data_IF_218179275465
#
_entry.id   IF_218179275465
#
_cell.length_a   1.000
_cell.length_b   1.000
_cell.length_c   1.000
_cell.angle_alpha   90.00
_cell.angle_beta   90.00
_cell.angle_gamma   90.00
#
_symmetry.space_group_name_H-M   'P 1'
#
loop_
_entity.id
_entity.type
_entity.pdbx_description
1 polymer ?
#
# COMPACT_ATOMS: atom_id res chain seq x y z
N UNK A 1 15.71 -19.08 23.55
CA UNK A 1 14.46 -17.82 23.68
C UNK A 1 13.91 -18.38 22.32
N UNK A 2 12.86 -18.43 22.51
CA UNK A 2 11.82 -19.08 21.09
C UNK A 2 11.59 -18.30 20.44
N UNK A 3 12.02 -18.11 18.77
CA UNK A 3 12.10 -17.65 17.86
C UNK A 3 10.54 -17.70 17.87
N UNK A 4 9.87 -16.85 17.69
CA UNK A 4 8.23 -16.72 17.59
C UNK A 4 7.98 -16.67 16.03
N UNK A 5 8.13 -17.20 14.97
CA UNK A 5 7.94 -17.21 13.13
C UNK A 5 6.36 -16.95 13.21
N UNK A 6 5.84 -15.51 13.68
CA UNK A 6 4.26 -15.56 13.25
C UNK A 6 4.17 -16.08 11.66
N UNK A 7 3.50 -17.21 11.95
CA UNK A 7 3.00 -18.21 10.68
C UNK A 7 1.58 -16.99 9.99
N UNK A 8 1.82 -16.40 9.00
CA UNK A 8 0.85 -15.90 8.25
C UNK A 8 -0.18 -16.69 8.10
N UNK A 9 -1.46 -15.97 8.64
CA UNK A 9 -2.77 -16.21 8.56
C UNK A 9 -3.03 -16.57 6.67
N UNK A 10 -3.80 -17.98 6.28
CA UNK A 10 -4.11 -17.57 4.92
C UNK A 10 -5.50 -17.52 5.19
N UNK A 11 -5.78 -16.95 4.60
CA UNK A 11 -7.52 -16.25 3.95
C UNK A 11 -8.00 -16.89 3.02
N UNK A 12 -8.91 -17.83 3.91
CA UNK A 12 -10.18 -18.69 2.77
C UNK A 12 -10.99 -17.99 2.45
N UNK A 13 -12.10 -18.30 1.95
CA UNK A 13 -13.38 -17.76 0.85
C UNK A 13 -14.17 -17.29 2.50
N UNK A 14 -14.48 -18.63 3.52
CA UNK A 14 -15.45 -18.80 4.39
C UNK A 14 -14.76 -17.31 5.73
N UNK A 15 -13.55 -17.52 5.75
CA UNK A 15 -12.77 -16.48 6.51
C UNK A 15 -13.09 -14.87 6.35
N UNK A 16 -12.77 -15.01 5.10
CA UNK A 16 -13.34 -13.83 4.39
C UNK A 16 -14.61 -13.06 4.10
N UNK A 17 -15.14 -13.88 4.34
CA UNK A 17 -17.02 -13.62 4.56
C UNK A 17 -17.25 -13.31 5.66
N UNK A 18 -16.45 -14.15 6.65
CA UNK A 18 -16.70 -13.59 8.17
C UNK A 18 -16.14 -12.33 8.35
N UNK A 19 -15.05 -12.30 8.04
CA UNK A 19 -13.96 -10.86 8.53
C UNK A 19 -15.13 -9.96 7.94
N UNK A 20 -15.88 -9.87 6.45
CA UNK A 20 -16.12 -8.54 5.74
C UNK A 20 -17.94 -8.79 6.75
N UNK A 21 -18.33 -9.34 7.17
CA UNK A 21 -19.47 -9.51 8.30
C UNK A 21 -19.03 -8.91 9.56
N UNK A 22 -17.98 -9.24 10.06
CA UNK A 22 -17.49 -8.50 11.12
C UNK A 22 -17.55 -7.11 11.05
N UNK A 23 -16.43 -6.59 10.18
CA UNK A 23 -16.11 -5.44 9.43
C UNK A 23 -17.17 -4.60 9.12
N UNK A 24 -18.58 -4.78 8.67
CA UNK A 24 -19.72 -4.18 8.54
C UNK A 24 -20.06 -3.77 9.53
N UNK A 25 -19.80 -4.60 10.60
CA UNK A 25 -20.94 -4.79 12.35
C UNK A 25 -19.88 -2.98 12.97
N UNK A 26 -18.59 -2.36 12.24
CA UNK A 26 -17.38 -1.92 13.01
C UNK A 26 -17.96 -0.82 11.82
N UNK A 27 -18.73 0.58 11.94
CA UNK A 27 -19.19 1.87 11.10
C UNK A 27 -17.54 2.48 11.81
N UNK A 28 -17.32 2.44 13.23
CA UNK A 28 -15.90 3.76 13.03
C UNK A 28 -14.68 3.19 12.27
N UNK A 29 -14.11 1.57 11.92
CA UNK A 29 -13.61 1.46 11.05
C UNK A 29 -13.51 1.77 9.72
N UNK A 30 -14.95 2.31 9.36
CA UNK A 30 -14.54 3.48 7.86
C UNK A 30 -15.70 4.06 7.64
N UNK A 31 -16.77 4.48 8.44
CA UNK A 31 -17.50 5.45 8.00
C UNK A 31 -16.59 6.61 8.85
N UNK A 32 -16.56 7.50 7.70
CA UNK A 32 -15.61 8.97 8.70
C UNK A 32 -16.95 9.97 9.07
N UNK A 33 -18.16 9.89 8.51
CA UNK A 33 -19.45 10.48 9.76
C UNK A 33 -19.63 9.74 10.87
N UNK A 34 -18.79 8.55 11.68
CA UNK A 34 -18.75 8.03 12.98
C UNK A 34 -18.28 8.88 13.45
N UNK A 35 -18.95 9.44 14.66
CA UNK A 35 -17.63 10.62 16.00
C UNK A 35 -16.39 9.99 16.44
N UNK A 36 -16.49 8.82 16.59
CA UNK A 36 -15.48 7.87 17.02
C UNK A 36 -14.21 7.37 15.84
N UNK A 37 -14.47 7.82 14.50
CA UNK A 37 -14.24 7.67 13.10
C UNK A 37 -12.25 8.20 13.78
N UNK A 38 -12.13 8.67 14.18
CA UNK A 38 -10.93 10.00 14.58
C UNK A 38 -10.06 8.96 15.60
N UNK A 39 -10.92 8.25 16.42
CA UNK A 39 -10.31 7.48 18.05
C UNK A 39 -9.36 6.73 17.64
N UNK A 40 -8.07 6.54 18.10
CA UNK A 40 -7.58 5.40 17.73
C UNK A 40 -8.06 4.42 18.68
N UNK A 41 -8.05 4.76 19.85
CA UNK A 41 -8.57 3.56 20.93
C UNK A 41 -9.53 2.64 20.54
N UNK A 42 -10.83 3.64 20.16
CA UNK A 42 -11.96 2.98 19.61
C UNK A 42 -12.02 1.84 18.62
N UNK A 43 -10.79 2.17 17.45
CA UNK A 43 -10.56 1.93 16.39
C UNK A 43 -9.56 0.33 16.80
N UNK A 44 -9.10 0.42 17.59
CA UNK A 44 -8.03 -0.40 17.99
C UNK A 44 -9.26 -1.40 19.01
N UNK A 45 -10.09 -0.99 19.90
CA UNK A 45 -11.03 -2.04 20.78
C UNK A 45 -12.06 -2.99 19.23
N UNK A 46 -12.40 -1.87 18.08
CA UNK A 46 -12.94 -2.36 17.27
C UNK A 46 -12.50 -3.57 16.81
N UNK A 47 -11.28 -3.39 16.38
CA UNK A 47 -10.15 -4.56 15.75
C UNK A 47 -10.12 -5.39 16.73
N UNK A 48 -10.10 -5.84 18.32
CA UNK A 48 -9.82 -6.25 18.87
C UNK A 48 -11.37 -7.46 19.00
N UNK A 49 -12.03 -6.59 19.16
CA UNK A 49 -13.59 -7.31 18.68
C UNK A 49 -13.75 -8.39 17.81
N UNK A 50 -13.28 -7.85 16.65
CA UNK A 50 -12.91 -8.71 15.13
C UNK A 50 -12.35 -10.01 15.79
N UNK A 51 -10.56 -9.40 15.86
CA UNK A 51 -10.09 -10.52 16.46
C UNK A 51 -10.50 -11.59 17.44
N UNK A 52 -11.41 -11.15 18.56
CA UNK A 52 -11.48 -12.07 19.36
C UNK A 52 -12.94 -12.94 18.96
N UNK A 53 -13.66 -12.32 18.16
CA UNK A 53 -14.28 -13.50 17.16
C UNK A 53 -13.75 -14.44 16.41
N UNK A 54 -13.03 -14.13 15.37
CA UNK A 54 -12.36 -14.91 14.77
C UNK A 54 -11.10 -15.86 15.42
N UNK A 55 -10.71 -15.67 16.84
CA UNK A 55 -9.86 -16.61 17.41
C UNK A 55 -11.30 -17.40 18.38
N UNK A 56 -12.07 -16.96 18.51
CA UNK A 56 -13.26 -17.95 19.37
C UNK A 56 -13.77 -18.89 17.94
N UNK A 57 -13.77 -18.57 17.12
CA UNK A 57 -14.04 -19.56 15.73
C UNK A 57 -13.04 -20.67 15.70
N UNK A 58 -11.84 -20.81 15.73
CA UNK A 58 -10.95 -21.25 15.77
C UNK A 58 -9.55 -20.94 14.98
N UNK A 59 -9.29 -19.61 14.77
CA UNK A 59 -8.88 -18.99 13.82
C UNK A 59 -7.21 -18.58 14.91
N UNK A 60 -5.80 -18.51 14.72
CA UNK A 60 -5.17 -18.16 14.96
C UNK A 60 -4.92 -17.12 13.99
N UNK A 61 -5.15 -15.33 14.46
CA UNK A 61 -4.88 -14.21 13.85
C UNK A 61 -4.68 -13.52 14.41
N UNK A 62 -3.44 -12.52 14.23
CA UNK A 62 -3.10 -11.13 14.52
C UNK A 62 -4.15 -9.90 13.97
N UNK A 63 -4.04 -8.93 14.64
CA UNK A 63 -4.87 -7.55 14.42
C UNK A 63 -4.04 -7.14 12.91
N UNK A 64 -2.45 -7.33 12.75
CA UNK A 64 -2.02 -6.83 11.54
C UNK A 64 -2.58 -8.19 10.26
N UNK A 65 -2.56 -9.10 10.67
CA UNK A 65 -3.48 -9.69 10.00
C UNK A 65 -5.01 -8.87 9.63
N UNK A 66 -5.33 -9.12 9.91
CA UNK A 66 -6.76 -8.23 9.96
C UNK A 66 -6.85 -7.01 8.95
N UNK A 67 -5.87 -5.86 9.81
CA UNK A 67 -5.95 -4.59 8.74
C UNK A 67 -5.02 -4.84 7.57
N UNK A 68 -4.47 -5.99 6.69
CA UNK A 68 -3.89 -5.96 5.95
C UNK A 68 -4.75 -6.50 4.67
N UNK A 69 -6.04 -7.32 5.65
CA UNK A 69 -6.64 -7.91 4.37
C UNK A 69 -7.62 -6.95 4.56
N UNK A 70 -8.00 -6.20 5.78
CA UNK A 70 -9.16 -4.93 5.24
C UNK A 70 -8.86 -4.17 4.37
N UNK A 71 -7.46 -3.80 4.43
CA UNK A 71 -7.04 -2.82 3.78
C UNK A 71 -7.12 -3.29 2.10
N UNK A 72 -6.41 -4.54 1.95
CA UNK A 72 -6.56 -5.22 0.32
C UNK A 72 -7.91 -5.14 0.01
N UNK A 73 -9.49 -5.63 0.52
CA UNK A 73 -10.52 -5.36 0.41
C UNK A 73 -10.94 -4.17 0.13
N UNK A 74 -10.43 -3.45 0.73
CA UNK A 74 -11.03 -1.60 0.44
C UNK A 74 -10.66 -1.35 -0.84
N UNK A 75 -9.11 -1.89 -1.39
CA UNK A 75 -8.53 -1.22 -2.61
C UNK A 75 -9.20 -2.28 -3.58
N UNK A 76 -9.38 -3.30 -3.08
CA UNK A 76 -9.87 -4.03 -5.03
C UNK A 76 -11.45 -3.75 -4.43
N UNK A 77 -11.90 -2.81 -3.78
CA UNK A 77 -13.45 -2.34 -3.94
C UNK A 77 -13.56 -0.90 -4.44
N UNK A 78 -12.64 -0.31 -4.14
CA UNK A 78 -12.52 1.05 -4.91
C UNK A 78 -11.72 1.02 -5.94
N UNK A 79 -10.88 0.47 -6.67
CA UNK A 79 -10.75 -0.18 -7.69
C UNK A 79 -11.86 -0.13 -8.70
N UNK A 80 -12.74 -1.70 -8.20
CA UNK A 80 -13.84 -1.85 -8.76
C UNK A 80 -15.02 -0.56 -8.78
N UNK A 81 -14.91 0.29 -7.83
CA UNK A 81 -15.44 1.21 -8.44
C UNK A 81 -15.28 2.48 -8.99
N UNK A 82 -14.08 2.44 -9.38
CA UNK A 82 -13.44 3.54 -10.16
C UNK A 82 -13.23 3.02 -11.60
N UNK A 83 -13.22 1.53 -11.78
CA UNK A 83 -13.85 0.92 -13.51
C UNK A 83 -14.99 0.97 -13.46
N UNK A 84 -16.18 0.89 -12.90
CA UNK A 84 -17.75 1.32 -12.76
C UNK A 84 -17.99 2.28 -13.14
N UNK A 85 -17.35 3.54 -13.00
CA UNK A 85 -17.68 5.06 -12.81
C UNK A 85 -17.28 5.02 -14.37
N UNK A 86 -16.07 4.62 -14.80
CA UNK A 86 -15.69 4.75 -16.02
C UNK A 86 -16.24 4.52 -17.18
N UNK A 87 -16.77 2.89 -16.74
CA UNK A 87 -18.02 2.37 -17.44
C UNK A 87 -19.24 1.92 -17.13
N UNK A 88 -20.18 2.64 -17.39
CA UNK A 88 -21.10 2.06 -16.35
C UNK A 88 -21.60 0.68 -16.70
N UNK A 89 -21.21 -0.24 -18.04
CA UNK A 89 -21.70 -1.63 -18.40
C UNK A 89 -20.72 -2.74 -17.81
N UNK A 90 -19.76 -2.06 -17.46
CA UNK A 90 -18.85 -2.69 -16.73
C UNK A 90 -19.45 -3.57 -14.87
N UNK A 91 -20.11 -5.05 -15.15
CA UNK A 91 -19.84 -5.65 -14.06
C UNK A 91 -19.32 -6.20 -12.99
N UNK A 92 -19.19 -6.10 -11.85
CA UNK A 92 -17.93 -6.62 -10.72
C UNK A 92 -17.34 -8.02 -11.10
N UNK A 93 -16.22 -8.20 -11.34
CA UNK A 93 -15.48 -9.22 -11.22
C UNK A 93 -14.74 -9.77 -10.05
N UNK A 94 -14.73 -8.75 -8.77
CA UNK A 94 -14.77 -8.81 -7.33
C UNK A 94 -15.97 -9.84 -6.86
N UNK A 95 -15.39 -11.28 -6.21
CA UNK A 95 -16.54 -12.03 -5.63
C UNK A 95 -17.48 -11.48 -4.41
N UNK A 96 -16.69 -10.77 -3.83
CA UNK A 96 -17.37 -10.39 -2.47
C UNK A 96 -17.60 -8.96 -3.04
N UNK A 97 -18.24 -8.18 -3.98
CA UNK A 97 -18.03 -6.68 -4.44
C UNK A 97 -19.81 -6.35 -3.78
N UNK A 98 -20.43 -7.18 -3.72
CA UNK A 98 -21.70 -7.04 -3.05
C UNK A 98 -21.87 -7.21 -1.81
N UNK A 99 -20.91 -7.60 -0.77
CA UNK A 99 -20.93 -8.11 0.59
C UNK A 99 -19.76 -6.82 1.01
N UNK A 100 -19.11 -6.19 0.21
CA UNK A 100 -18.63 -4.78 0.21
C UNK A 100 -18.87 -3.52 0.34
N UNK A 101 -19.90 -3.53 0.16
CA UNK A 101 -21.57 -2.78 -0.81
C UNK A 101 -21.63 -1.30 0.23
N UNK A 102 -21.52 -1.70 1.86
CA UNK A 102 -21.27 -0.87 2.74
C UNK A 102 -20.81 0.25 2.62
N UNK A 103 -19.39 -0.26 1.75
CA UNK A 103 -17.96 0.74 2.18
C UNK A 103 -18.70 2.29 1.19
N UNK A 104 -20.03 2.00 0.22
CA UNK A 104 -20.00 3.08 -0.77
C UNK A 104 -19.95 4.64 -0.18
N UNK A 105 -20.58 4.63 0.64
CA UNK A 105 -21.15 6.00 1.66
C UNK A 105 -19.48 6.54 1.33
N UNK A 106 -18.56 5.53 2.06
CA UNK A 106 -17.73 6.46 2.52
C UNK A 106 -16.53 6.67 1.31
N UNK A 107 -17.14 6.58 -0.14
CA UNK A 107 -15.97 6.63 -1.21
C UNK A 107 -16.97 7.57 -2.33
N UNK A 108 -18.25 7.63 -2.07
CA UNK A 108 -19.20 8.29 -2.93
C UNK A 108 -18.85 9.82 -2.38
N UNK A 109 -18.83 10.27 -1.20
CA UNK A 109 -18.79 11.94 -0.93
C UNK A 109 -20.03 12.11 -0.72
N UNK A 110 -20.64 13.26 0.50
CA UNK A 110 -22.20 13.16 1.05
C UNK A 110 -21.78 14.44 -0.26
N UNK A 111 -23.21 14.42 -1.33
CA UNK A 111 -23.76 15.83 -1.83
C UNK A 111 -24.43 16.54 -0.75
N UNK A 112 -23.96 17.10 -0.03
CA UNK A 112 -24.76 17.79 0.52
C UNK A 112 -25.23 19.35 -0.77
N UNK A 113 -26.47 19.63 -0.74
CA UNK A 113 -26.31 20.69 -1.50
C UNK A 113 -26.12 22.01 -1.10
N UNK A 114 -25.48 22.63 -1.74
CA UNK A 114 -25.26 24.04 -2.04
C UNK A 114 -24.41 25.15 -0.48
N UNK A 115 -23.23 25.02 -0.65
CA UNK A 115 -22.51 26.63 -0.24
C UNK A 115 -21.06 26.49 -0.69
N UNK A 116 -20.95 27.52 -1.75
CA UNK A 116 -19.65 27.85 -2.93
C UNK A 116 -18.91 28.25 -1.43
N UNK A 117 -17.85 27.71 -1.03
CA UNK A 117 -16.36 28.35 -1.09
C UNK A 117 -15.63 27.49 -1.00
N UNK A 118 -14.37 27.89 -1.88
CA UNK A 118 -13.04 27.25 -2.26
C UNK A 118 -12.11 27.29 -1.32
N UNK A 119 -12.12 26.21 -0.70
CA UNK A 119 -10.22 26.37 -0.23
C UNK A 119 -10.12 24.41 -0.24
N UNK A 120 -9.37 24.54 -1.43
CA UNK A 120 -8.75 23.33 -1.88
C UNK A 120 -7.52 22.46 -0.95
N UNK A 121 -7.72 21.48 -0.20
CA UNK A 121 -7.30 20.76 0.02
C UNK A 121 -7.34 19.51 0.04
N UNK A 122 -7.70 18.45 -0.89
CA UNK A 122 -7.70 17.08 -0.94
C UNK A 122 -6.63 16.42 -1.20
N UNK A 123 -6.03 16.43 -0.19
CA UNK A 123 -5.00 15.37 -0.04
C UNK A 123 -5.51 14.07 0.28
N UNK A 124 -5.81 13.61 -0.86
CA UNK A 124 -6.18 12.10 -1.13
C UNK A 124 -5.36 11.26 -2.58
N UNK A 125 -3.98 11.51 -2.16
CA UNK A 125 -3.26 11.18 -3.02
C UNK A 125 -1.63 10.02 -2.65
N UNK A 126 -2.40 9.23 -2.02
CA UNK A 126 -1.10 8.22 -2.44
C UNK A 126 -1.38 6.68 -1.85
N UNK A 127 -2.63 6.29 -2.79
CA UNK A 127 -2.65 5.01 -2.61
C UNK A 127 -1.58 4.04 -3.73
N UNK A 128 -0.84 3.54 -2.92
CA UNK A 128 0.16 2.70 -3.50
C UNK A 128 -0.80 1.08 -4.30
N UNK A 129 -0.38 1.17 -5.61
CA UNK A 129 -1.22 0.36 -6.33
C UNK A 129 -0.55 -0.70 -6.26
N UNK A 130 -0.88 -1.66 -4.81
CA UNK A 130 -0.03 -3.04 -4.75
C UNK A 130 -1.34 -3.89 -5.42
N UNK A 131 -1.22 -4.11 -6.98
CA UNK A 131 -1.83 -5.39 -7.64
C UNK A 131 -1.20 -6.67 -7.09
N UNK A 132 -1.61 -7.13 -6.07
CA UNK A 132 -1.62 -9.33 -5.83
C UNK A 132 -2.86 -9.04 -6.87
N UNK A 133 -2.42 -9.78 -7.86
CA UNK A 133 -3.18 -10.76 -8.92
C UNK A 133 -3.11 -11.92 -8.30
N UNK A 134 -4.17 -12.64 -7.52
CA UNK A 134 -4.33 -13.89 -6.98
C UNK A 134 -4.96 -15.13 -8.05
N UNK A 135 -4.15 -15.05 -8.86
CA UNK A 135 -4.91 -16.31 -9.83
C UNK A 135 -3.72 -17.19 -10.22
N UNK A 136 -3.80 -18.15 -9.58
CA UNK A 136 -2.75 -19.39 -9.61
C UNK A 136 -1.41 -19.25 -9.06
N UNK A 137 -1.14 -20.28 -8.03
CA UNK A 137 -0.38 -21.17 -7.27
C UNK A 137 0.67 -21.63 -7.91
N UNK A 138 2.01 -21.34 -8.16
CA UNK A 138 3.56 -21.96 -7.50
C UNK A 138 4.69 -21.05 -8.23
N UNK A 139 5.45 -20.78 -7.26
CA UNK A 139 7.30 -21.37 -6.98
C UNK A 139 7.40 -20.04 -6.45
N UNK A 140 8.02 -20.49 -5.21
CA UNK A 140 8.71 -20.26 -3.92
C UNK A 140 9.97 -18.75 -4.24
N UNK A 141 10.76 -18.61 -3.41
CA UNK A 141 11.99 -17.56 -3.83
C UNK A 141 11.34 -15.97 -4.03
N UNK A 142 11.97 -15.37 -2.71
CA UNK A 142 12.92 -14.76 -1.99
C UNK A 142 12.97 -14.81 -0.18
N UNK A 143 13.94 -15.46 0.25
CA UNK A 143 13.84 -14.38 1.51
C UNK A 143 15.09 -13.58 1.36
N UNK A 144 15.29 -12.98 2.42
CA UNK A 144 16.61 -11.90 2.65
C UNK A 144 17.16 -10.89 1.59
N UNK A 145 16.19 -9.89 2.05
CA UNK A 145 17.67 -8.67 1.91
C UNK A 145 17.23 -7.70 3.43
N UNK A 146 18.29 -7.97 4.73
CA UNK A 146 18.13 -7.07 5.58
C UNK A 146 19.01 -6.05 4.89
N UNK A 147 18.41 -4.51 5.49
CA UNK A 147 19.23 -3.53 5.28
C UNK A 147 18.31 -2.49 6.73
N UNK A 148 18.85 -2.37 7.88
CA UNK A 148 18.03 -1.45 8.80
C UNK A 148 18.60 -0.48 8.42
N UNK A 149 17.03 0.32 8.40
CA UNK A 149 16.88 2.00 8.72
C UNK A 149 16.16 2.29 9.55
N UNK A 150 16.70 3.01 10.82
CA UNK A 150 15.50 3.30 12.25
C UNK A 150 15.98 5.16 11.36
N UNK A 151 15.01 5.71 11.85
CA UNK A 151 14.32 6.88 12.27
C UNK A 151 15.16 8.42 11.98
N UNK A 152 14.22 9.18 11.27
CA UNK A 152 13.22 10.37 11.47
C UNK A 152 14.76 11.86 11.80
N UNK A 153 14.03 12.49 11.89
CA UNK A 153 13.19 13.55 10.63
C UNK A 153 13.86 14.99 11.21
N UNK A 154 13.16 16.06 10.02
CA UNK A 154 12.77 17.73 10.14
C UNK A 154 13.11 18.14 9.42
N UNK A 155 12.54 19.22 8.53
CA UNK A 155 12.65 20.81 8.62
C UNK A 155 13.06 21.26 8.35
N UNK A 156 13.24 21.85 6.67
CA UNK A 156 13.35 23.25 6.34
C UNK A 156 14.15 24.23 5.63
N UNK A 157 13.26 24.44 4.41
CA UNK A 157 14.19 25.56 4.08
C UNK A 157 14.93 26.70 4.35
N UNK A 158 16.05 27.21 3.92
CA UNK A 158 16.09 28.03 2.71
C UNK A 158 17.45 28.21 1.58
N UNK A 159 16.90 29.17 0.39
CA UNK A 159 17.92 29.59 -0.33
C UNK A 159 19.28 30.51 0.12
N UNK A 160 20.17 30.51 -0.60
CA UNK A 160 21.33 31.87 -1.09
C UNK A 160 22.92 31.46 -0.31
N UNK A 161 23.82 31.14 -1.44
CA UNK A 161 25.29 31.51 -1.54
C UNK A 161 25.73 31.88 -0.38
N UNK A 162 26.88 31.31 -0.02
CA UNK A 162 28.23 32.24 -0.16
C UNK A 162 29.26 31.37 0.36
N UNK A 163 30.73 31.43 -0.36
CA UNK A 163 31.83 30.53 -0.40
C UNK A 163 32.52 30.60 1.56
N UNK A 164 32.70 29.87 1.61
CA UNK A 164 33.89 29.56 3.07
C UNK A 164 34.98 28.39 2.18
N UNK A 165 36.41 29.16 2.98
CA UNK A 165 37.65 28.19 2.16
C UNK A 165 38.00 26.66 3.10
N UNK A 166 38.71 26.13 2.51
CA UNK A 166 39.42 24.82 2.94
C UNK A 166 39.94 24.85 4.22
N UNK A 167 39.62 24.71 5.35
CA UNK A 167 40.64 23.36 6.06
C UNK A 167 39.65 22.62 6.92
N UNK A 168 40.21 21.02 7.50
CA UNK A 168 39.49 20.44 8.05
C UNK A 168 37.95 19.50 7.55
N UNK A 169 37.96 19.20 6.34
CA UNK A 169 36.93 17.64 6.22
C UNK A 169 37.72 16.87 5.75
N UNK A 170 38.22 15.95 6.23
CA UNK A 170 39.32 14.59 5.88
C UNK A 170 37.81 13.83 6.59
N UNK A 171 36.52 13.85 5.41
CA UNK A 171 36.82 11.72 5.60
C UNK A 171 35.12 12.08 3.79
N UNK A 172 35.65 11.40 3.02
CA UNK A 172 35.50 10.63 1.54
C UNK A 172 33.76 11.09 1.32
N UNK A 173 34.04 12.18 0.34
CA UNK A 173 33.37 12.39 -1.18
C UNK A 173 33.91 11.23 -1.78
N UNK A 174 32.40 10.25 -1.96
CA UNK A 174 32.85 9.30 -2.86
C UNK A 174 32.24 9.61 -3.88
N UNK A 175 32.91 9.41 -4.75
CA UNK A 175 32.52 10.01 -6.42
C UNK A 175 31.45 9.25 -6.35
N UNK A 176 30.47 9.19 -7.02
CA UNK A 176 29.32 8.52 -7.78
C UNK A 176 30.07 8.11 -8.42
N UNK A 177 29.72 6.83 -8.47
CA UNK A 177 30.26 5.49 -9.43
C UNK A 177 29.37 5.55 -10.69
N UNK A 178 29.85 4.98 -11.86
CA UNK A 178 29.28 5.09 -12.85
C UNK A 178 28.09 4.24 -13.01
N UNK A 179 27.87 3.41 -12.26
CA UNK A 179 26.94 2.77 -12.14
C UNK A 179 25.45 3.34 -11.73
N UNK A 180 25.79 4.40 -10.18
CA UNK A 180 25.13 4.99 -9.48
C UNK A 180 24.41 6.23 -10.80
N UNK A 181 25.20 6.91 -11.63
CA UNK A 181 24.83 7.83 -12.11
C UNK A 181 24.24 7.78 -13.25
N UNK A 182 24.35 5.87 -13.85
CA UNK A 182 23.19 5.11 -14.60
C UNK A 182 21.86 5.27 -14.25
N UNK A 183 22.15 4.68 -12.81
CA UNK A 183 21.00 4.41 -12.22
C UNK A 183 19.88 5.41 -11.97
N UNK A 184 20.35 6.97 -11.73
CA UNK A 184 19.81 8.17 -11.39
C UNK A 184 19.13 8.78 -13.20
N UNK A 185 20.24 8.24 -13.63
CA UNK A 185 19.65 8.35 -15.45
C UNK A 185 18.35 8.27 -15.88
N UNK A 186 18.49 6.41 -15.82
CA UNK A 186 17.54 5.24 -15.41
C UNK A 186 16.00 5.91 -14.88
N UNK A 187 16.40 6.38 -13.58
CA UNK A 187 15.46 6.79 -12.84
C UNK A 187 14.87 7.76 -13.45
N UNK A 188 15.48 9.12 -14.65
CA UNK A 188 14.91 10.36 -14.77
C UNK A 188 13.90 9.50 -16.19
N UNK A 189 14.21 9.05 -17.02
CA UNK A 189 13.81 8.55 -18.09
C UNK A 189 12.65 7.63 -17.35
N UNK A 190 12.65 6.78 -16.31
CA UNK A 190 11.46 6.23 -16.31
C UNK A 190 10.15 7.46 -15.51
N UNK A 191 10.59 7.81 -14.68
CA UNK A 191 9.32 9.50 -14.62
C UNK A 191 9.03 10.20 -15.47
N UNK A 192 9.52 10.04 -16.98
CA UNK A 192 9.02 10.83 -17.81
C UNK A 192 7.82 9.57 -18.38
N UNK A 193 7.43 8.50 -18.26
CA UNK A 193 6.33 7.42 -18.18
C UNK A 193 5.24 7.76 -17.56
N UNK A 194 4.48 8.51 -18.30
CA UNK A 194 3.00 8.37 -17.74
C UNK A 194 2.10 7.22 -17.95
N UNK A 195 2.15 6.45 -18.49
CA UNK A 195 1.23 5.55 -18.71
C UNK A 195 1.91 4.53 -17.76
N UNK A 196 0.76 4.12 -16.83
CA UNK A 196 1.67 3.31 -15.64
C UNK A 196 1.67 1.66 -16.23
N UNK A 197 0.74 1.45 -17.18
CA UNK A 197 1.39 -0.17 -18.06
C UNK A 197 2.50 0.09 -18.37
N UNK A 198 2.83 0.68 -19.82
CA UNK A 198 4.24 1.37 -19.97
C UNK A 198 5.40 1.06 -19.12
N UNK A 199 5.11 1.97 -18.22
CA UNK A 199 6.34 2.13 -16.85
C UNK A 199 6.66 0.40 -15.84
N UNK A 200 5.25 -0.11 -15.90
CA UNK A 200 5.47 -1.36 -15.26
C UNK A 200 6.27 -2.60 -16.41
N UNK A 201 5.71 -2.20 -17.54
CA UNK A 201 6.43 -3.20 -18.84
C UNK A 201 7.76 -2.56 -18.60
N UNK A 202 8.29 -1.35 -18.87
CA UNK A 202 9.83 -1.19 -19.08
C UNK A 202 10.06 -1.55 -17.39
N UNK A 203 9.94 -1.67 -16.36
CA UNK A 203 10.67 -2.10 -15.15
C UNK A 203 10.64 -3.11 -15.54
N UNK A 204 9.55 -4.20 -15.91
CA UNK A 204 10.10 -5.85 -15.72
C UNK A 204 10.82 -6.32 -17.07
N UNK A 205 11.06 -5.07 -17.74
CA UNK A 205 12.20 -5.81 -19.10
C UNK A 205 13.46 -5.11 -18.77
N UNK A 206 13.62 -4.56 -17.70
CA UNK A 206 14.99 -3.80 -17.12
C UNK A 206 15.66 -4.99 -16.03
N UNK A 207 14.66 -5.33 -15.28
CA UNK A 207 14.71 -6.87 -14.08
C UNK A 207 14.76 -7.60 -15.05
N UNK A 208 14.18 -8.30 -15.98
CA UNK A 208 14.72 -9.01 -16.57
C UNK A 208 16.37 -9.39 -17.02
N UNK A 209 16.37 -8.32 -17.65
CA UNK A 209 17.75 -8.57 -18.35
C UNK A 209 18.83 -8.12 -17.51
N UNK A 210 18.87 -7.72 -16.32
CA UNK A 210 19.64 -7.65 -15.35
C UNK A 210 19.80 -9.30 -14.10
N UNK A 211 18.60 -9.83 -14.15
CA UNK A 211 18.48 -11.61 -14.30
C UNK A 211 19.14 -12.59 -14.80
N UNK A 212 18.94 -11.86 -16.10
CA UNK A 212 19.61 -13.08 -17.31
C UNK A 212 21.12 -12.72 -17.28
N UNK A 213 21.74 -11.27 -17.00
CA UNK A 213 23.29 -10.83 -17.37
C UNK A 213 23.89 -11.77 -15.48
N UNK A 214 23.07 -11.73 -14.71
CA UNK A 214 23.62 -12.45 -13.65
C UNK A 214 23.55 -14.16 -13.21
N UNK A 215 22.66 -15.01 -14.21
CA UNK A 215 22.70 -16.03 -14.44
C UNK A 215 23.70 -16.17 -15.08
N UNK A 216 23.92 -15.46 -16.50
CA UNK A 216 25.23 -15.95 -17.54
C UNK A 216 26.76 -15.70 -16.76
N UNK A 217 26.46 -14.96 -15.68
CA UNK A 217 27.94 -15.09 -14.63
C UNK A 217 28.37 -15.89 -13.88
N UNK A 218 27.29 -17.28 -13.47
CA UNK A 218 27.40 -17.79 -12.88
C UNK A 218 27.88 -19.35 -13.49
N UNK A 219 28.45 -19.66 -14.92
CA UNK A 219 28.33 -20.23 -15.78
C UNK A 219 30.54 -20.64 -16.14
#
# INVERSE_FOLDING_TARGET
MSEHSEEKFMWGHEATCELIQLYKRHPVLYASFNSDYKNKGKRLDALNAIRSELVRRGRNISIEDIKRKIHGLRTQYANQLSKMKKNVEVKPTLWCFNQLDFLRNSYEGQHEPDNDNIHESKDLGHYNVYEHDDSQEVASFYDDINVKQEVTPTNGMVETSVFVPVSDIKKRERTEDDLSTFGKLVELELRKITNPQLLRKAKKEIISVLMDAQDDSDI
#
